data_IF_163311259931
#
_entry.id   IF_163311259931
#
_cell.length_a   1.000
_cell.length_b   1.000
_cell.length_c   1.000
_cell.angle_alpha   90.00
_cell.angle_beta   90.00
_cell.angle_gamma   90.00
#
_symmetry.space_group_name_H-M   'P 1'
#
loop_
_entity.id
_entity.type
_entity.pdbx_description
1 polymer ?
#
# COMPACT_ATOMS: atom_id res chain seq x y z
N UNK A 1 -30.20 -18.39 10.95
CA UNK A 1 -29.24 -17.60 11.12
C UNK A 1 -27.80 -18.51 10.32
N UNK A 2 -27.48 -18.54 9.19
CA UNK A 2 -26.85 -19.46 8.73
C UNK A 2 -24.92 -18.91 8.54
N UNK A 3 -24.05 -18.84 9.29
CA UNK A 3 -23.06 -17.95 9.53
C UNK A 3 -22.19 -18.98 8.18
N UNK A 4 -21.48 -18.65 7.25
CA UNK A 4 -20.28 -18.92 6.55
C UNK A 4 -19.07 -18.69 6.72
N UNK A 5 -18.62 -19.27 7.09
CA UNK A 5 -17.36 -19.30 8.14
C UNK A 5 -16.74 -19.12 6.79
N UNK A 6 -16.23 -17.89 5.80
CA UNK A 6 -15.41 -18.05 4.65
C UNK A 6 -14.10 -18.10 5.79
N UNK A 7 -12.96 -18.79 4.79
CA UNK A 7 -11.80 -18.14 5.83
C UNK A 7 -11.39 -17.30 5.61
N UNK A 8 -11.04 -16.44 6.57
CA UNK A 8 -10.44 -15.31 6.78
C UNK A 8 -9.69 -14.50 5.42
N UNK A 9 -10.06 -14.34 4.98
CA UNK A 9 -9.28 -13.65 3.92
C UNK A 9 -8.34 -12.35 4.85
N UNK A 10 -6.77 -12.22 4.50
CA UNK A 10 -6.47 -11.49 5.23
C UNK A 10 -6.43 -10.16 4.72
N UNK A 11 -7.48 -9.36 4.12
CA UNK A 11 -8.46 -8.50 3.59
C UNK A 11 -8.23 -7.24 4.72
N UNK A 12 -7.53 -6.72 5.39
CA UNK A 12 -7.18 -5.77 6.18
C UNK A 12 -8.25 -4.81 6.78
N UNK A 13 -9.47 -4.95 7.51
CA UNK A 13 -10.48 -4.26 7.76
C UNK A 13 -10.23 -3.02 8.86
N UNK A 14 -10.11 -2.09 8.71
CA UNK A 14 -9.74 -1.15 9.79
C UNK A 14 -11.19 -0.38 10.27
N UNK A 15 -11.35 -0.27 11.28
CA UNK A 15 -12.99 0.79 11.39
C UNK A 15 -12.26 1.60 12.81
N UNK A 16 -12.43 2.96 11.64
CA UNK A 16 -11.82 4.65 12.58
C UNK A 16 -13.04 5.28 13.24
N UNK A 17 -14.04 4.48 13.40
CA UNK A 17 -15.39 5.08 14.51
C UNK A 17 -15.72 6.59 13.67
N UNK A 18 -16.40 7.72 14.41
CA UNK A 18 -16.46 8.91 14.06
C UNK A 18 -15.35 9.74 14.02
N UNK A 19 -15.09 10.22 12.67
CA UNK A 19 -13.96 11.03 12.43
C UNK A 19 -14.58 12.62 12.08
N UNK A 20 -13.84 13.89 12.55
CA UNK A 20 -13.82 15.18 12.36
C UNK A 20 -12.94 15.81 11.53
N UNK A 21 -13.22 17.12 11.30
CA UNK A 21 -12.19 18.17 10.66
C UNK A 21 -11.00 17.84 11.04
N UNK A 22 -9.93 17.47 10.43
CA UNK A 22 -8.37 17.73 11.12
C UNK A 22 -8.14 16.37 11.38
N UNK A 23 -9.01 15.24 10.95
CA UNK A 23 -8.33 14.17 11.36
C UNK A 23 -7.89 13.19 10.09
N UNK A 24 -6.94 12.58 10.29
CA UNK A 24 -5.96 11.94 9.43
C UNK A 24 -5.43 10.59 9.23
N UNK A 25 -5.44 9.30 9.03
CA UNK A 25 -5.05 8.43 9.21
C UNK A 25 -4.39 7.98 7.87
N UNK A 26 -3.41 7.24 8.57
CA UNK A 26 -2.24 6.32 7.42
C UNK A 26 -1.52 5.20 7.92
N UNK A 27 -1.58 4.72 6.89
CA UNK A 27 -1.17 2.90 7.40
C UNK A 27 -0.15 2.14 6.10
N UNK A 28 0.62 2.00 6.29
CA UNK A 28 1.08 0.76 5.69
C UNK A 28 0.92 -0.77 6.17
N UNK A 29 0.44 -1.50 4.75
CA UNK A 29 -0.09 -2.37 4.17
C UNK A 29 1.02 -3.26 3.74
N UNK A 30 1.40 -4.49 4.33
CA UNK A 30 2.35 -5.35 3.74
C UNK A 30 1.47 -7.08 2.73
N UNK A 31 1.58 -6.17 1.17
CA UNK A 31 1.07 -7.17 0.49
C UNK A 31 1.27 -8.70 0.43
N UNK A 32 2.77 -8.61 1.03
CA UNK A 32 2.83 -10.21 0.77
C UNK A 32 2.11 -11.07 1.59
N UNK A 33 1.21 -10.14 2.89
CA UNK A 33 0.25 -10.57 3.69
C UNK A 33 -0.69 -10.59 3.47
N UNK A 34 -1.48 -9.73 2.60
CA UNK A 34 -2.68 -9.74 2.50
C UNK A 34 -3.54 -10.91 1.88
N UNK A 35 -4.15 -11.37 1.58
CA UNK A 35 -5.46 -12.33 1.23
C UNK A 35 -5.87 -11.51 -0.48
N UNK A 36 -6.18 -12.72 -1.43
CA UNK A 36 -7.03 -11.93 -2.62
C UNK A 36 -8.06 -12.80 -2.81
N UNK A 37 -8.58 -11.83 -3.35
CA UNK A 37 -10.44 -12.51 -3.27
C UNK A 37 -10.20 -12.96 -4.76
N UNK A 38 -10.89 -14.33 -4.67
CA UNK A 38 -10.68 -15.07 -5.66
C UNK A 38 -11.12 -15.20 -7.55
N UNK A 39 -12.19 -13.88 -7.37
CA UNK A 39 -12.24 -13.07 -8.70
C UNK A 39 -11.03 -12.04 -8.84
N UNK A 40 -10.01 -12.81 -9.47
CA UNK A 40 -8.97 -11.94 -10.54
C UNK A 40 -7.73 -11.54 -9.49
N UNK A 41 -7.78 -12.31 -8.53
CA UNK A 41 -5.82 -12.03 -8.27
C UNK A 41 -6.06 -10.76 -7.42
N UNK A 42 -7.11 -10.00 -7.07
CA UNK A 42 -7.28 -8.61 -6.52
C UNK A 42 -7.04 -9.04 -4.61
N UNK A 43 -5.88 -7.97 -4.09
CA UNK A 43 -6.40 -7.55 -2.95
C UNK A 43 -6.99 -6.37 -2.46
N UNK A 44 -8.05 -6.47 -1.14
CA UNK A 44 -8.61 -5.19 -1.17
C UNK A 44 -8.17 -5.31 0.39
N UNK A 45 -8.12 -4.16 0.67
CA UNK A 45 -8.40 -3.32 2.21
C UNK A 45 -9.59 -2.37 2.32
N UNK A 46 -9.90 -2.39 3.41
CA UNK A 46 -11.40 -1.42 3.42
C UNK A 46 -11.09 -1.22 4.76
N UNK A 47 -11.76 0.18 5.06
CA UNK A 47 -11.61 1.00 6.08
C UNK A 47 -12.77 1.26 6.42
N UNK A 48 -13.42 2.00 7.18
CA UNK A 48 -14.85 2.29 7.89
C UNK A 48 -14.85 3.20 8.51
N UNK A 49 -15.85 4.33 8.85
CA UNK A 49 -15.70 5.48 9.43
C UNK A 49 -17.23 6.39 9.62
N UNK A 50 -17.71 6.52 10.22
CA UNK A 50 -18.67 7.37 10.58
C UNK A 50 -18.45 9.19 10.44
N UNK A 51 -19.32 10.07 9.99
CA UNK A 51 -19.25 11.52 10.32
C UNK A 51 -20.08 11.78 10.22
N UNK A 52 -20.21 12.95 11.68
CA UNK A 52 -21.50 13.31 11.89
C UNK A 52 -21.84 14.98 11.50
N UNK A 53 -21.02 15.25 10.38
CA UNK A 53 -21.62 16.73 9.62
C UNK A 53 -20.62 16.43 7.92
N UNK A 54 -21.48 17.53 7.19
CA UNK A 54 -21.19 17.68 5.88
C UNK A 54 -19.48 17.62 5.57
N UNK A 55 -18.26 16.71 5.10
CA UNK A 55 -16.78 17.02 5.37
C UNK A 55 -16.48 16.78 3.76
N UNK A 56 -15.02 17.64 3.59
CA UNK A 56 -14.33 17.00 2.13
C UNK A 56 -13.70 16.07 2.99
N UNK A 57 -13.46 15.02 2.06
CA UNK A 57 -12.15 13.93 2.35
C UNK A 57 -11.30 13.64 0.92
N UNK A 58 -9.93 13.38 1.31
CA UNK A 58 -9.12 13.12 0.78
C UNK A 58 -8.40 11.90 0.92
N UNK A 59 -9.09 10.73 0.39
CA UNK A 59 -8.11 9.21 0.00
C UNK A 59 -7.29 9.28 -0.88
N UNK A 60 -6.80 8.59 -0.19
CA UNK A 60 -5.05 8.44 -1.37
C UNK A 60 -4.39 7.24 -0.65
N UNK A 61 -3.88 6.61 -1.95
CA UNK A 61 -2.38 5.68 -1.42
C UNK A 61 -1.30 6.39 -2.24
N UNK A 62 -0.12 5.29 -1.84
CA UNK A 62 0.95 6.02 -1.79
C UNK A 62 1.61 5.94 -4.00
N UNK A 63 2.70 6.03 -4.32
CA UNK A 63 3.37 6.12 -5.30
C UNK A 63 3.79 4.06 -5.96
N UNK A 64 3.47 3.36 -4.66
CA UNK A 64 3.41 1.98 -5.04
C UNK A 64 4.75 1.80 -5.44
N UNK A 65 5.47 1.58 -4.91
CA UNK A 65 7.40 0.81 -4.92
C UNK A 65 6.92 -0.43 -5.37
N UNK A 66 6.18 -1.43 -5.57
CA UNK A 66 6.04 -2.67 -5.97
C UNK A 66 7.47 -3.05 -6.49
N UNK A 67 7.77 -4.42 -6.23
CA UNK A 67 8.78 -4.99 -6.53
C UNK A 67 9.10 -5.75 -7.67
N UNK A 68 7.93 -5.64 -8.95
CA UNK A 68 7.74 -6.41 -9.74
C UNK A 68 6.95 -5.54 -10.38
N UNK A 69 6.70 -5.67 -12.25
CA UNK A 69 5.74 -5.24 -12.80
C UNK A 69 4.40 -5.28 -13.29
N UNK A 70 4.37 -6.90 -12.19
CA UNK A 70 2.87 -7.47 -12.26
C UNK A 70 1.58 -7.05 -11.22
N UNK A 71 2.42 -6.49 -10.22
CA UNK A 71 1.61 -5.61 -9.26
C UNK A 71 1.20 -4.24 -9.14
N UNK A 72 0.02 -3.58 -9.25
CA UNK A 72 -0.55 -2.62 -9.92
C UNK A 72 -1.73 -2.03 -8.29
N UNK A 73 -1.79 -0.68 -8.11
CA UNK A 73 -2.72 -0.21 -7.61
C UNK A 73 -3.88 -0.07 -8.77
N UNK A 74 -5.35 -0.88 -8.63
CA UNK A 74 -6.12 -0.51 -9.34
C UNK A 74 -7.22 0.83 -9.37
N UNK A 75 -7.58 0.56 -7.88
CA UNK A 75 -8.73 1.25 -7.40
C UNK A 75 -9.26 1.91 -6.55
N UNK A 76 -9.76 3.21 -5.82
CA UNK A 76 -10.46 2.97 -4.41
C UNK A 76 -11.77 3.38 -5.13
N UNK A 77 -12.54 2.63 -4.15
CA UNK A 77 -14.16 2.69 -4.30
C UNK A 77 -14.56 3.10 -2.68
N UNK A 78 -15.60 4.04 -2.85
CA UNK A 78 -16.41 4.82 -1.82
C UNK A 78 -17.56 4.08 -2.21
N UNK A 79 -17.87 3.46 -0.53
CA UNK A 79 -19.51 3.28 -0.80
C UNK A 79 -19.74 3.67 0.88
N UNK A 80 -21.24 3.88 0.66
CA UNK A 80 -22.29 4.60 1.62
C UNK A 80 -22.88 3.17 2.20
N UNK A 81 -22.39 2.66 3.48
CA UNK A 81 -22.33 1.41 4.20
C UNK A 81 -24.36 2.02 4.52
N UNK A 82 -24.51 2.97 5.21
CA UNK A 82 -26.07 3.49 5.24
C UNK A 82 -27.09 2.86 4.42
N UNK A 83 -26.66 2.80 3.49
CA UNK A 83 -27.38 2.15 1.97
C UNK A 83 -27.51 0.86 1.75
N UNK A 84 -26.34 0.10 2.45
CA UNK A 84 -25.63 -1.37 2.34
C UNK A 84 -27.53 -2.07 2.22
N UNK A 85 -28.27 -2.58 1.94
CA UNK A 85 -28.83 -3.62 1.47
C UNK A 85 -28.49 -5.15 1.46
N UNK A 86 -27.98 -5.65 2.13
CA UNK A 86 -27.12 -6.75 2.42
C UNK A 86 -26.30 -7.63 1.38
N UNK A 87 -26.57 -6.91 -0.40
CA UNK A 87 -25.89 -8.18 -1.13
C UNK A 87 -25.53 -7.46 -2.27
N UNK A 88 -26.02 -6.33 -2.73
CA UNK A 88 -25.59 -5.26 -3.72
C UNK A 88 -24.57 -3.99 -3.56
N UNK A 89 -23.52 -4.93 -4.35
CA UNK A 89 -22.49 -3.43 -4.56
C UNK A 89 -22.71 -2.20 -4.95
N UNK A 90 -23.63 -2.54 -6.33
CA UNK A 90 -24.60 -0.99 -6.80
C UNK A 90 -24.86 -0.06 -5.95
N UNK A 91 -25.65 -0.36 -5.07
CA UNK A 91 -26.97 0.35 -4.00
C UNK A 91 -26.37 1.26 -3.28
N UNK A 92 -24.99 0.96 -2.75
CA UNK A 92 -24.21 1.50 -1.62
C UNK A 92 -22.64 2.78 -2.42
N UNK A 93 -22.49 2.00 -3.87
CA UNK A 93 -21.59 2.67 -4.53
C UNK A 93 -22.14 4.37 -4.37
N UNK A 94 -21.21 5.02 -4.10
CA UNK A 94 -21.04 6.34 -4.51
C UNK A 94 -20.09 7.07 -5.49
N UNK A 95 -19.00 6.52 -5.46
CA UNK A 95 -17.87 7.01 -6.37
C UNK A 95 -16.47 6.16 -6.24
N UNK A 96 -15.88 6.30 -7.33
CA UNK A 96 -14.16 5.59 -7.33
C UNK A 96 -13.31 6.31 -8.22
N UNK A 97 -12.36 6.25 -8.33
CA UNK A 97 -11.18 6.25 -9.52
C UNK A 97 -10.97 5.07 -9.89
N UNK A 98 -10.05 5.32 -11.02
CA UNK A 98 -9.92 4.22 -11.66
C UNK A 98 -10.79 2.54 -11.83
N UNK A 99 -10.60 1.66 -12.05
CA UNK A 99 -11.31 0.33 -12.28
C UNK A 99 -10.26 -1.20 -12.86
N UNK A 100 -10.94 -2.12 -12.69
CA UNK A 100 -10.64 -3.71 -12.77
C UNK A 100 -9.71 -3.82 -13.96
N UNK A 101 -10.12 -3.34 -14.79
CA UNK A 101 -9.35 -3.96 -16.21
C UNK A 101 -8.23 -2.95 -16.38
N UNK A 102 -8.04 -1.05 -16.43
CA UNK A 102 -7.50 -0.04 -16.84
C UNK A 102 -6.65 0.33 -15.53
N UNK A 103 -6.85 -0.53 -14.56
CA UNK A 103 -6.55 0.51 -13.59
C UNK A 103 -6.53 1.62 -12.55
N UNK A 104 -5.41 2.27 -12.71
CA UNK A 104 -6.02 4.13 -12.58
C UNK A 104 -5.55 4.95 -14.12
N UNK A 105 -5.39 4.22 -15.19
CA UNK A 105 -5.28 5.13 -16.55
C UNK A 105 -4.33 5.97 -16.33
N UNK A 106 -3.54 6.27 -15.50
CA UNK A 106 -2.43 7.07 -15.84
C UNK A 106 -3.01 8.17 -14.58
N UNK A 107 -3.56 8.23 -13.64
CA UNK A 107 -4.27 8.84 -13.07
C UNK A 107 -3.38 8.60 -11.43
N UNK A 108 -3.32 9.42 -10.67
CA UNK A 108 -2.50 9.79 -9.52
C UNK A 108 -4.06 8.88 -8.71
N UNK A 109 -3.45 8.36 -7.52
CA UNK A 109 -4.18 7.18 -6.76
C UNK A 109 -4.97 8.46 -5.48
N UNK A 110 -5.84 9.30 -6.10
CA UNK A 110 -6.22 10.98 -4.91
C UNK A 110 -7.53 10.36 -5.28
N UNK A 111 -8.68 10.51 -4.58
CA UNK A 111 -9.89 10.96 -4.85
C UNK A 111 -9.74 11.60 -3.54
N UNK A 112 -10.66 12.78 -4.22
CA UNK A 112 -11.25 13.97 -3.06
C UNK A 112 -13.04 14.07 -3.60
N UNK A 113 -13.40 14.01 -2.38
CA UNK A 113 -15.44 13.71 -2.31
C UNK A 113 -15.40 14.35 -1.10
N UNK A 114 -16.81 15.13 -1.10
CA UNK A 114 -17.60 15.81 -0.32
C UNK A 114 -18.93 15.06 0.44
N UNK A 115 -18.77 14.51 1.41
CA UNK A 115 -19.39 13.28 2.22
C UNK A 115 -20.51 13.85 3.52
N UNK A 116 -21.79 13.69 3.47
CA UNK A 116 -22.64 14.69 4.51
C UNK A 116 -22.42 13.57 5.46
N UNK A 117 -23.02 13.28 6.66
CA UNK A 117 -23.56 12.59 7.75
C UNK A 117 -23.62 11.13 7.28
N UNK A 118 -22.95 10.14 7.83
CA UNK A 118 -23.49 8.71 7.39
C UNK A 118 -22.41 7.71 7.81
N UNK A 119 -22.49 6.30 7.61
CA UNK A 119 -21.48 5.43 7.86
C UNK A 119 -20.82 5.43 6.24
N UNK A 120 -19.34 5.30 6.13
CA UNK A 120 -19.06 5.07 4.67
C UNK A 120 -18.05 4.07 5.18
N UNK A 121 -17.59 3.08 3.85
CA UNK A 121 -16.81 2.25 4.03
C UNK A 121 -15.67 3.21 2.23
N UNK A 122 -14.27 2.85 2.65
CA UNK A 122 -13.55 3.08 1.19
C UNK A 122 -12.57 1.14 0.93
N UNK A 123 -12.70 0.91 -0.15
CA UNK A 123 -11.88 -0.19 -0.54
C UNK A 123 -10.74 0.25 -1.30
N UNK A 124 -9.30 0.31 -0.78
CA UNK A 124 -8.56 0.15 -1.89
C UNK A 124 -7.84 -0.96 -2.47
N UNK A 125 -7.81 -1.39 -3.66
CA UNK A 125 -8.05 -2.46 -4.50
C UNK A 125 -6.46 -2.53 -5.27
N UNK A 126 -5.50 -3.33 -4.84
CA UNK A 126 -4.27 -3.82 -5.59
C UNK A 126 -4.37 -4.89 -6.32
N UNK A 127 -4.18 -5.30 -7.85
CA UNK A 127 -4.12 -6.13 -8.73
C UNK A 127 -2.32 -6.84 -7.99
N UNK A 128 -2.20 -8.19 -7.62
CA UNK A 128 -0.99 -8.75 -7.43
C UNK A 128 -1.31 -10.20 -7.52
N UNK A 129 0.00 -10.98 -7.47
CA UNK A 129 0.55 -12.02 -7.96
C UNK A 129 0.07 -13.10 -6.26
N UNK A 130 -0.91 -13.81 -7.36
CA UNK A 130 -1.38 -14.93 -6.20
C UNK A 130 -0.64 -16.16 -6.31
N UNK A 131 0.10 -17.25 -5.55
CA UNK A 131 0.79 -18.14 -5.33
C UNK A 131 0.57 -19.30 -6.13
N UNK A 132 -1.27 -19.31 -6.88
CA UNK A 132 -1.53 -20.45 -7.65
C UNK A 132 -3.17 -20.19 -7.43
N UNK A 133 -4.04 -20.23 -8.72
CA UNK A 133 -5.67 -20.17 -8.37
C UNK A 133 -6.11 -21.60 -8.22
N UNK A 134 -7.22 -21.79 -7.97
CA UNK A 134 -8.23 -22.98 -8.03
C UNK A 134 -9.70 -22.53 -8.23
N UNK A 135 -10.67 -22.91 -8.80
CA UNK A 135 -11.93 -22.61 -9.13
C UNK A 135 -12.80 -22.55 -7.87
N UNK A 136 -12.54 -24.03 -6.82
CA UNK A 136 -13.34 -23.86 -5.37
C UNK A 136 -12.93 -23.00 -4.34
N UNK A 137 -11.96 -22.27 -4.85
CA UNK A 137 -11.10 -21.43 -3.23
C UNK A 137 -11.89 -20.12 -2.85
N UNK A 138 -12.14 -19.73 -2.51
CA UNK A 138 -12.43 -18.33 -2.33
C UNK A 138 -11.20 -17.11 -1.46
N UNK A 139 -10.09 -17.73 -1.30
CA UNK A 139 -8.63 -17.10 -0.63
C UNK A 139 -7.38 -17.35 -0.92
N UNK A 140 -7.10 -16.74 -1.82
CA UNK A 140 -5.56 -16.68 -2.11
C UNK A 140 -4.42 -16.30 -1.43
N UNK A 141 -3.39 -16.76 -1.52
CA UNK A 141 -1.91 -15.82 -0.90
C UNK A 141 -1.41 -14.80 -1.69
N UNK A 142 -0.18 -14.15 -1.66
CA UNK A 142 0.19 -13.66 -1.87
C UNK A 142 1.88 -14.24 -2.35
N UNK A 143 2.48 -14.05 -3.55
CA UNK A 143 3.73 -14.09 -3.55
C UNK A 143 3.99 -13.56 -3.06
N UNK A 144 5.49 -13.95 -2.26
CA UNK A 144 6.40 -13.31 -1.29
C UNK A 144 7.17 -11.90 -2.20
N UNK A 145 7.56 -11.18 -1.44
CA UNK A 145 8.75 -9.87 -1.31
C UNK A 145 7.65 -8.90 -2.13
N UNK A 146 6.35 -8.94 -2.32
CA UNK A 146 5.81 -7.82 -2.95
C UNK A 146 5.99 -6.11 -2.69
N UNK A 147 6.06 -6.22 -1.38
CA UNK A 147 6.17 -4.95 -0.84
C UNK A 147 5.45 -4.25 0.41
N UNK A 148 5.69 -3.21 0.45
CA UNK A 148 4.87 -2.54 1.20
C UNK A 148 4.32 -1.24 0.30
N UNK A 149 2.56 -0.70 0.99
CA UNK A 149 2.43 0.26 0.12
C UNK A 149 1.14 1.16 1.05
N UNK A 150 1.51 2.46 1.36
CA UNK A 150 0.87 3.05 2.60
C UNK A 150 -0.63 3.56 1.75
N UNK A 151 -1.85 2.84 2.09
CA UNK A 151 -2.89 3.73 2.66
C UNK A 151 -3.77 4.79 3.57
N UNK A 152 -4.87 5.89 3.18
CA UNK A 152 -4.70 6.48 4.15
C UNK A 152 -6.20 7.68 3.63
N UNK A 153 -6.50 8.99 4.49
CA UNK A 153 -7.51 9.52 4.12
C UNK A 153 -7.16 10.69 5.34
N UNK A 154 -7.59 12.10 4.84
CA UNK A 154 -8.03 13.24 5.73
C UNK A 154 -9.15 13.64 4.71
N UNK A 155 -9.45 14.42 6.22
CA UNK A 155 -10.60 14.77 6.48
C UNK A 155 -10.54 16.36 6.88
N UNK A 156 -10.83 17.38 5.55
CA UNK A 156 -10.85 18.78 5.54
C UNK A 156 -10.04 19.12 4.72
N UNK A 157 -9.49 20.70 4.55
CA UNK A 157 -8.64 20.84 3.32
C UNK A 157 -7.28 20.79 3.32
N UNK A 158 -6.57 19.47 4.59
CA UNK A 158 -5.55 18.82 4.42
C UNK A 158 -4.79 17.96 3.15
N UNK A 159 -4.87 19.02 1.90
CA UNK A 159 -4.56 18.29 1.31
C UNK A 159 -2.71 17.61 1.36
N UNK A 160 -2.39 16.22 1.78
CA UNK A 160 -0.97 15.72 1.98
C UNK A 160 -0.34 15.59 1.02
N UNK A 161 0.24 16.45 0.42
CA UNK A 161 0.98 16.36 -1.17
C UNK A 161 2.26 15.82 -0.33
N UNK A 162 2.90 15.68 0.82
CA UNK A 162 4.28 15.29 1.35
C UNK A 162 4.23 13.45 1.55
N UNK A 163 2.83 13.31 1.67
CA UNK A 163 2.78 11.77 1.86
C UNK A 163 2.60 11.09 0.39
N UNK A 164 2.60 11.33 -0.68
CA UNK A 164 2.52 11.27 -1.90
C UNK A 164 3.70 11.71 -3.00
N UNK A 165 4.53 12.11 -2.22
CA UNK A 165 5.73 12.70 -3.05
C UNK A 165 7.02 12.26 -2.26
N UNK A 166 6.81 11.91 -1.16
CA UNK A 166 8.02 11.42 -1.13
C UNK A 166 8.96 9.86 -1.58
N UNK A 167 10.49 10.85 -2.11
CA UNK A 167 10.71 9.64 -2.89
C UNK A 167 11.23 8.39 -2.11
N UNK A 168 11.37 7.27 -2.49
CA UNK A 168 12.62 6.09 -2.11
C UNK A 168 13.91 7.15 -1.94
N UNK A 169 14.08 7.59 -0.48
CA UNK A 169 15.47 8.04 -0.36
C UNK A 169 15.97 7.24 0.00
N UNK A 170 16.83 6.64 -0.98
CA UNK A 170 17.89 5.21 -1.26
C UNK A 170 18.48 6.04 0.35
N UNK A 171 19.08 4.98 1.17
CA UNK A 171 19.65 5.10 2.20
C UNK A 171 20.96 5.93 1.79
N UNK A 172 20.97 7.18 1.85
CA UNK A 172 22.45 7.99 1.66
C UNK A 172 23.18 7.24 2.75
N UNK A 173 24.46 6.37 2.86
CA UNK A 173 25.65 6.39 3.66
C UNK A 173 25.85 7.42 4.25
N UNK A 174 25.71 7.11 5.52
CA UNK A 174 26.61 8.25 6.55
C UNK A 174 27.59 8.93 5.84
N UNK A 175 27.92 9.88 6.35
CA UNK A 175 29.47 10.45 5.70
C UNK A 175 30.11 9.35 6.77
N UNK A 176 30.31 8.51 7.90
CA UNK A 176 31.04 7.76 8.72
C UNK A 176 31.28 6.29 7.60
N UNK A 177 30.10 6.38 6.89
CA UNK A 177 30.81 4.79 6.29
C UNK A 177 31.58 4.89 4.90
N UNK A 178 31.79 6.18 4.56
CA UNK A 178 32.41 6.45 3.75
C UNK A 178 33.99 6.53 3.61
N UNK A 179 33.74 6.98 5.09
CA UNK A 179 35.12 7.45 5.85
C UNK A 179 35.33 5.55 6.28
N UNK A 180 34.96 4.76 7.17
CA UNK A 180 35.15 3.09 7.08
C UNK A 180 35.32 2.74 6.16
N UNK A 181 34.90 2.92 5.20
CA UNK A 181 35.05 2.09 3.50
C UNK A 181 36.27 2.45 3.00
N UNK A 182 36.69 3.69 2.84
CA UNK A 182 37.89 4.35 2.38
C UNK A 182 39.11 3.84 3.46
N UNK A 183 38.68 3.74 4.90
CA UNK A 183 39.84 3.53 5.77
C UNK A 183 40.25 1.64 5.36
N UNK A 184 39.20 0.66 5.34
CA UNK A 184 38.97 -0.67 4.66
C UNK A 184 39.78 -0.63 3.49
N UNK A 185 39.96 0.38 2.44
CA UNK A 185 40.71 0.11 1.39
C UNK A 185 42.18 0.62 1.31
N UNK A 186 42.06 1.32 2.08
CA UNK A 186 43.84 2.09 2.58
C UNK A 186 43.95 0.76 3.59
N UNK A 187 43.68 -0.08 4.30
CA UNK A 187 44.44 -1.06 4.94
C UNK A 187 44.34 -2.32 4.20
N UNK A 188 43.72 -2.54 3.31
CA UNK A 188 44.02 -3.55 2.52
C UNK A 188 45.26 -3.17 1.47
N UNK A 189 45.09 -1.95 0.77
CA UNK A 189 46.41 -1.12 -0.40
C UNK A 189 47.52 -1.60 0.44
N UNK A 190 47.53 -1.23 1.67
CA UNK A 190 48.68 -1.08 2.47
C UNK A 190 49.37 -2.37 2.73
N UNK A 191 48.19 -3.64 3.64
CA UNK A 191 48.52 -4.72 3.36
C UNK A 191 48.72 -5.59 2.08
N UNK A 192 48.85 -5.26 0.70
CA UNK A 192 49.06 -5.85 -0.67
C UNK A 192 50.32 -4.92 -0.89
N UNK A 193 50.60 -3.84 -0.75
CA UNK A 193 52.32 -3.48 -0.77
C UNK A 193 53.14 -4.10 0.04
N UNK A 194 52.73 -4.37 1.42
CA UNK A 194 53.77 -4.88 2.23
C UNK A 194 53.67 -6.13 1.97
N UNK A 195 52.99 -7.33 1.14
CA UNK A 195 52.93 -8.43 0.40
C UNK A 195 54.64 -8.34 -0.43
N UNK A 196 54.00 -7.11 -1.39
CA UNK A 196 54.93 -7.41 -2.72
C UNK A 196 56.53 -6.93 -2.67
N UNK A 197 56.35 -6.07 -1.43
CA UNK A 197 57.96 -5.33 -1.32
C UNK A 197 58.60 -6.77 -0.54
N UNK A 198 57.90 -7.54 0.06
CA UNK A 198 58.87 -8.49 0.98
C UNK A 198 58.77 -9.81 -0.42
N UNK A 199 58.18 -9.68 -1.62
CA UNK A 199 58.47 -10.78 -2.33
C UNK A 199 59.86 -10.21 -3.37
N UNK A 200 60.21 -8.96 -3.13
CA UNK A 200 60.84 -8.41 -4.23
C UNK A 200 62.60 -8.30 -4.09
N UNK A 201 62.55 -9.12 -3.14
CA UNK A 201 64.50 -9.15 -2.10
C UNK A 201 64.97 -10.40 -2.87
N UNK A 202 64.93 -10.94 -3.67
CA UNK A 202 65.43 -12.65 -3.65
C UNK A 202 65.09 -12.38 -5.14
N UNK A 203 66.38 -11.58 -6.00
CA UNK A 203 66.57 -11.76 -7.00
C UNK A 203 68.11 -10.97 -7.32
#
# INVERSE_FOLDING_TARGET
MFSLSSGTANAEWVELGTVDSGFSFSRLFNLDTSDYVSEQNVASNSLTFSLANTQTLTFFADSFAFTNDSTEFRQIDLLNQGLANGDTHDVNFITSIGDFYNGLDGQAPILTYELGPGVYQVNYKVLGQELGWSADRVVGTAVEGLGNYRLGFNVGETIVTDLLNAPAVAAVPEPETYAMLLTGLLLIGFSAARRNAAGKRLV
#
